data_IF_362640045595
#
_entry.id   IF_362640045595
#
_cell.length_a   1.000
_cell.length_b   1.000
_cell.length_c   1.000
_cell.angle_alpha   90.00
_cell.angle_beta   90.00
_cell.angle_gamma   90.00
#
_symmetry.space_group_name_H-M   'P 1'
#
loop_
_entity.id
_entity.type
_entity.pdbx_description
1 polymer ?
#
# COMPACT_ATOMS: atom_id res chain seq x y z
N UNK A 1 11.24 -7.52 1.40
CA UNK A 1 11.79 -6.48 0.03
C UNK A 1 12.80 -5.97 0.23
N UNK A 2 13.14 -5.09 -0.73
CA UNK A 2 14.41 -4.16 -0.47
C UNK A 2 14.31 -2.73 0.53
N UNK A 3 14.67 -1.84 1.32
CA UNK A 3 14.26 -0.63 1.56
C UNK A 3 13.94 0.11 0.50
N UNK A 4 14.67 0.14 -0.74
CA UNK A 4 14.36 1.34 -1.69
C UNK A 4 12.82 0.96 -2.31
N UNK A 5 12.51 -0.34 -2.40
CA UNK A 5 11.12 -0.97 -2.75
C UNK A 5 10.17 -0.74 -1.42
N UNK A 6 10.56 -0.91 -0.82
CA UNK A 6 9.31 -0.78 0.29
C UNK A 6 9.20 0.87 0.53
N UNK A 7 10.01 2.10 0.48
CA UNK A 7 9.84 2.92 0.29
C UNK A 7 8.60 3.41 -0.73
N UNK A 8 8.66 2.94 -1.64
CA UNK A 8 8.00 3.35 -2.99
C UNK A 8 6.67 3.12 -3.11
N UNK A 9 6.82 1.07 -2.55
CA UNK A 9 5.19 0.66 -2.22
C UNK A 9 4.75 1.29 -1.43
N UNK A 10 5.27 1.98 -0.67
CA UNK A 10 4.49 2.40 0.48
C UNK A 10 3.93 4.14 0.12
N UNK A 11 4.43 4.37 -0.27
CA UNK A 11 3.97 6.19 -1.23
C UNK A 11 3.29 6.05 -2.19
N UNK A 12 3.10 5.03 -3.01
CA UNK A 12 1.77 4.21 -3.81
C UNK A 12 0.51 4.03 -3.20
N UNK A 13 0.86 3.17 -2.18
CA UNK A 13 -0.12 2.41 -0.99
C UNK A 13 -0.67 3.26 -0.68
N UNK A 14 -0.25 4.93 0.45
CA UNK A 14 -0.72 5.65 0.86
C UNK A 14 -1.51 6.36 -0.27
N UNK A 15 -1.30 6.60 -1.15
CA UNK A 15 -1.98 7.37 -2.35
C UNK A 15 -3.37 6.56 -2.35
N UNK A 16 -2.96 4.87 -2.94
CA UNK A 16 -4.48 4.34 -3.15
C UNK A 16 -5.45 4.12 -2.04
N UNK A 17 -4.86 4.11 -0.65
CA UNK A 17 -5.50 4.02 0.52
C UNK A 17 -6.39 5.62 0.73
N UNK A 18 -5.93 6.17 0.70
CA UNK A 18 -6.81 7.81 0.58
C UNK A 18 -7.59 7.96 -0.44
N UNK A 19 -7.16 7.41 -1.85
CA UNK A 19 -8.41 7.63 -3.12
C UNK A 19 -9.45 6.12 -2.31
N UNK A 20 -9.01 5.57 -1.63
CA UNK A 20 -10.50 4.36 -1.53
C UNK A 20 -11.43 4.61 -0.71
N UNK A 21 -10.94 5.80 0.70
CA UNK A 21 -11.83 6.43 1.57
C UNK A 21 -13.02 7.30 0.87
N UNK A 22 -12.67 7.61 -0.35
CA UNK A 22 -13.68 7.71 -0.90
C UNK A 22 -14.62 7.14 -2.04
N UNK A 23 -15.67 6.07 -1.58
CA UNK A 23 -16.15 5.36 -2.24
C UNK A 23 -17.31 5.88 -3.63
N UNK A 24 -16.29 6.03 -4.86
CA UNK A 24 -16.85 6.52 -6.23
C UNK A 24 -16.57 5.68 -7.28
N UNK A 25 -17.27 5.98 -8.11
CA UNK A 25 -16.70 5.02 -9.61
C UNK A 25 -15.74 5.61 -10.33
N UNK A 26 -14.92 6.90 -10.38
CA UNK A 26 -14.10 7.11 -10.63
C UNK A 26 -12.77 6.16 -10.18
N UNK A 27 -12.66 6.56 -8.67
CA UNK A 27 -12.19 6.47 -7.93
C UNK A 27 -11.45 4.74 -8.19
N UNK A 28 -12.70 3.83 -8.22
CA UNK A 28 -12.73 2.60 -8.90
C UNK A 28 -12.22 2.53 -9.88
N UNK A 29 -12.43 2.93 -10.94
CA UNK A 29 -11.52 3.10 -12.41
C UNK A 29 -10.06 3.14 -12.36
N UNK A 30 -9.77 4.78 -11.43
CA UNK A 30 -8.52 5.41 -11.28
C UNK A 30 -7.55 3.89 -10.47
N UNK A 31 -8.20 3.34 -9.00
CA UNK A 31 -7.84 1.88 -9.18
C UNK A 31 -7.17 0.87 -9.79
N UNK A 32 -8.11 0.41 -10.67
CA UNK A 32 -8.46 -0.38 -11.60
C UNK A 32 -7.09 -0.46 -12.34
N UNK A 33 -7.06 0.55 -13.03
CA UNK A 33 -6.06 1.52 -13.99
C UNK A 33 -4.80 1.06 -13.71
N UNK A 34 -4.45 0.60 -12.50
CA UNK A 34 -3.04 0.29 -11.66
C UNK A 34 -3.32 -0.81 -11.43
N UNK A 35 -4.07 -1.45 -10.31
CA UNK A 35 -3.87 -2.94 -9.32
C UNK A 35 -4.76 -3.53 -10.40
N UNK A 36 -3.65 -4.58 -11.08
CA UNK A 36 -4.18 -5.55 -12.03
C UNK A 36 -5.04 -6.35 -11.70
N UNK A 37 -5.71 -6.64 -10.50
CA UNK A 37 -6.26 -7.26 -10.14
C UNK A 37 -7.56 -6.99 -9.62
N UNK A 38 -9.07 -7.57 -9.85
CA UNK A 38 -9.89 -6.80 -9.52
C UNK A 38 -10.65 -7.23 -7.95
N UNK A 39 -10.11 -8.30 -7.68
CA UNK A 39 -10.22 -8.90 -5.92
C UNK A 39 -9.66 -8.38 -5.33
N UNK A 40 -8.21 -7.82 -5.35
CA UNK A 40 -7.39 -6.47 -4.22
C UNK A 40 -8.38 -5.49 -4.59
N UNK A 41 -9.06 -4.65 -5.59
CA UNK A 41 -9.68 -3.26 -5.53
C UNK A 41 -10.76 -3.21 -4.50
N UNK A 42 -11.69 -4.59 -5.15
CA UNK A 42 -12.68 -4.60 -3.61
C UNK A 42 -12.36 -5.42 -2.41
N UNK A 43 -11.26 -5.23 -1.99
CA UNK A 43 -11.13 -5.84 -1.02
C UNK A 43 -10.40 -4.48 -0.43
N UNK A 44 -9.86 -3.34 -0.86
CA UNK A 44 -8.98 -1.87 -0.89
C UNK A 44 -10.37 -1.51 -0.32
N UNK A 45 -11.15 -1.27 -1.25
CA UNK A 45 -12.76 -0.50 -0.97
C UNK A 45 -13.42 -1.07 0.19
N UNK A 46 -13.56 -2.23 0.42
CA UNK A 46 -14.69 -2.73 0.96
C UNK A 46 -14.22 -3.48 2.42
N UNK A 47 -12.94 -3.82 2.88
CA UNK A 47 -12.43 -3.90 3.68
C UNK A 47 -11.74 -3.07 4.26
N UNK A 48 -10.57 -2.55 3.53
CA UNK A 48 -9.16 -1.81 3.94
C UNK A 48 -9.32 -0.39 4.29
N UNK A 49 -9.99 0.07 3.14
CA UNK A 49 -10.06 1.86 3.26
C UNK A 49 -11.34 2.72 4.35
N UNK A 50 -12.18 1.20 4.81
CA UNK A 50 -13.13 2.00 6.18
C UNK A 50 -12.28 1.72 7.42
N UNK A 51 -11.53 0.96 7.84
CA UNK A 51 -10.35 0.53 8.54
C UNK A 51 -9.52 1.29 9.05
N UNK A 52 -9.27 2.34 7.98
CA UNK A 52 -8.67 3.87 8.18
C UNK A 52 -9.15 4.82 8.04
N UNK A 53 -10.40 4.73 8.18
CA UNK A 53 -11.71 6.32 8.13
C UNK A 53 -10.79 7.29 8.59
N UNK A 54 -10.68 7.18 9.94
CA UNK A 54 -10.14 8.32 11.40
C UNK A 54 -9.02 8.11 11.12
N UNK A 55 -7.99 8.12 10.11
CA UNK A 55 -6.76 8.13 10.46
C UNK A 55 -6.32 8.80 9.26
N UNK A 56 -5.47 9.92 8.97
CA UNK A 56 -5.34 11.31 7.84
C UNK A 56 -3.59 10.97 7.61
N UNK A 57 -3.46 9.49 7.02
CA UNK A 57 -2.04 9.56 6.37
C UNK A 57 -0.88 7.83 7.31
N UNK A 58 -0.03 7.79 6.77
CA UNK A 58 0.39 6.59 7.46
C UNK A 58 0.29 5.42 7.43
N UNK A 59 -0.77 5.01 6.93
CA UNK A 59 -1.15 3.42 6.64
C UNK A 59 0.01 2.32 6.72
N UNK A 60 0.70 2.55 6.59
CA UNK A 60 2.03 1.49 6.32
C UNK A 60 3.23 1.91 7.18
N UNK A 61 3.97 0.99 7.45
CA UNK A 61 4.86 0.72 8.76
C UNK A 61 6.13 0.06 7.67
N UNK A 62 7.59 0.45 7.86
CA UNK A 62 8.44 -0.38 7.24
C UNK A 62 9.28 -0.44 8.42
N UNK A 63 9.92 -1.86 8.57
CA UNK A 63 10.64 -2.05 9.28
C UNK A 63 12.05 -2.98 8.89
N UNK A 64 12.79 -2.61 9.28
CA UNK A 64 14.20 -2.86 8.49
C UNK A 64 14.76 -3.98 9.05
N UNK A 65 15.21 -5.33 8.20
CA UNK A 65 15.44 -6.07 8.34
C UNK A 65 17.29 -6.83 8.42
N UNK A 66 18.07 -5.87 8.07
CA UNK A 66 19.22 -6.01 7.60
C UNK A 66 19.60 -6.60 6.59
N UNK A 67 21.02 -6.58 5.88
CA UNK A 67 21.00 -6.97 5.06
C UNK A 67 21.24 -8.14 4.58
N UNK A 68 20.93 -8.83 2.97
CA UNK A 68 20.69 -9.86 2.82
C UNK A 68 22.42 -10.38 2.40
N UNK A 69 22.34 -11.73 2.25
CA UNK A 69 23.29 -12.65 2.32
C UNK A 69 23.47 -12.70 1.12
N UNK A 70 24.71 -12.15 0.24
CA UNK A 70 24.97 -12.35 -1.18
C UNK A 70 24.77 -11.22 -1.96
N UNK A 71 24.05 -10.27 -2.13
CA UNK A 71 24.21 -9.24 -2.71
C UNK A 71 24.44 -8.03 -1.54
N UNK A 72 23.94 -8.21 -0.38
CA UNK A 72 24.06 -7.18 0.98
C UNK A 72 23.13 -6.17 0.73
N UNK A 73 22.09 -6.24 -0.35
CA UNK A 73 21.16 -5.65 -0.01
C UNK A 73 20.33 -5.25 1.43
N UNK A 74 20.12 -4.29 1.97
CA UNK A 74 19.03 -3.65 2.64
C UNK A 74 17.70 -4.11 2.38
N UNK A 75 17.26 -5.23 3.28
CA UNK A 75 16.32 -5.74 3.31
C UNK A 75 14.78 -5.22 4.29
N UNK A 76 13.75 -4.35 4.02
CA UNK A 76 12.49 -4.58 4.81
C UNK A 76 11.54 -4.86 4.76
N UNK A 77 10.74 -5.24 6.16
CA UNK A 77 9.16 -5.68 5.77
C UNK A 77 7.97 -4.34 5.79
N UNK A 78 6.93 -4.53 4.90
CA UNK A 78 6.02 -3.37 4.63
C UNK A 78 4.91 -4.24 5.26
N UNK A 79 4.37 -3.47 6.36
CA UNK A 79 2.99 -3.49 6.99
C UNK A 79 2.08 -2.71 6.85
N UNK A 80 1.00 -3.28 6.65
CA UNK A 80 -0.49 -1.94 7.05
C UNK A 80 -0.47 -1.79 8.50
N UNK A 81 -1.27 -0.85 9.10
CA UNK A 81 -1.25 -0.63 10.71
C UNK A 81 -2.42 -0.55 11.66
#
# INVERSE_FOLDING_TARGET
TTVTRAKEVSALTEKFITLAKEENLHNKRLALAFITKEDVVNKLFKEIAPKYAGRNGGYTRIAKLGPRRGDAAEMAIIELI
#
